data_IF_757360333568
#
_entry.id   IF_757360333568
#
_cell.length_a   1.000
_cell.length_b   1.000
_cell.length_c   1.000
_cell.angle_alpha   90.00
_cell.angle_beta   90.00
_cell.angle_gamma   90.00
#
_symmetry.space_group_name_H-M   'P 1'
#
loop_
_entity.id
_entity.type
_entity.pdbx_description
1 polymer ?
#
# COMPACT_ATOMS: atom_id res chain seq x y z
N UNK A 1 -37.41 -36.45 -22.28
CA UNK A 1 -38.92 -37.41 -22.31
C UNK A 1 -39.18 -37.59 -20.65
N UNK A 2 -40.35 -36.92 -20.27
CA UNK A 2 -41.90 -37.64 -19.88
C UNK A 2 -42.97 -36.69 -20.01
N UNK A 3 -43.91 -36.35 -20.93
CA UNK A 3 -45.32 -36.95 -20.64
C UNK A 3 -45.69 -34.77 -20.09
N UNK A 4 -45.87 -34.63 -21.40
CA UNK A 4 -47.14 -33.68 -22.07
C UNK A 4 -48.73 -34.38 -21.21
N UNK A 5 -49.36 -33.84 -20.39
CA UNK A 5 -50.57 -33.91 -20.30
C UNK A 5 -51.58 -32.79 -21.27
N UNK A 6 -52.18 -33.68 -21.65
CA UNK A 6 -53.72 -32.75 -22.73
C UNK A 6 -54.59 -32.55 -21.46
N UNK A 7 -55.19 -31.45 -21.57
CA UNK A 7 -56.49 -31.21 -20.79
C UNK A 7 -57.58 -30.65 -22.30
N UNK A 8 -58.01 -31.47 -22.18
CA UNK A 8 -59.52 -31.05 -23.19
C UNK A 8 -60.56 -31.28 -22.34
N UNK A 9 -61.44 -29.72 -22.07
CA UNK A 9 -62.83 -29.62 -21.95
C UNK A 9 -63.26 -28.62 -21.99
N UNK A 10 -64.28 -29.02 -22.93
CA UNK A 10 -65.59 -28.26 -23.57
C UNK A 10 -66.32 -28.39 -22.43
N UNK A 11 -67.19 -27.24 -21.88
CA UNK A 11 -68.29 -26.99 -21.21
C UNK A 11 -68.83 -26.05 -21.51
N UNK A 12 -70.51 -25.94 -22.31
CA UNK A 12 -71.21 -24.80 -22.47
C UNK A 12 -72.22 -24.47 -21.48
N UNK A 13 -72.52 -23.35 -21.74
CA UNK A 13 -73.90 -22.30 -21.18
C UNK A 13 -74.64 -22.57 -19.73
N UNK A 14 -75.23 -21.51 -18.93
CA UNK A 14 -75.53 -20.54 -20.09
C UNK A 14 -75.41 -19.46 -18.88
N UNK A 15 -76.08 -18.11 -19.84
CA UNK A 15 -76.64 -17.20 -19.57
C UNK A 15 -77.02 -16.80 -17.70
N UNK A 16 -75.63 -15.39 -17.64
CA UNK A 16 -75.89 -14.39 -16.50
C UNK A 16 -76.15 -12.75 -17.22
N UNK A 17 -77.15 -12.80 -18.06
CA UNK A 17 -77.54 -11.36 -18.87
C UNK A 17 -77.91 -10.42 -17.33
N UNK A 18 -77.39 -9.11 -17.43
CA UNK A 18 -77.25 -8.09 -17.51
C UNK A 18 -77.34 -7.70 -15.70
N UNK A 19 -75.82 -7.10 -15.34
CA UNK A 19 -75.80 -6.12 -14.62
C UNK A 19 -74.34 -6.32 -14.05
N UNK A 20 -73.79 -6.15 -14.83
CA UNK A 20 -72.05 -6.17 -14.48
C UNK A 20 -71.49 -4.75 -15.46
N UNK A 21 -72.29 -3.83 -15.84
CA UNK A 21 -71.70 -2.90 -16.91
C UNK A 21 -71.92 -1.34 -16.01
N UNK A 22 -72.27 -1.74 -14.84
CA UNK A 22 -71.61 0.13 -13.75
C UNK A 22 -70.72 -0.94 -12.98
N UNK A 23 -70.50 -1.96 -12.58
CA UNK A 23 -69.19 -2.23 -11.86
C UNK A 23 -67.70 -2.20 -12.73
N UNK A 24 -67.87 -2.58 -13.79
CA UNK A 24 -66.87 -2.70 -14.92
C UNK A 24 -66.47 -1.18 -14.95
N UNK A 25 -67.39 0.11 -15.26
CA UNK A 25 -66.93 0.77 -15.40
C UNK A 25 -66.01 1.65 -14.23
N UNK A 26 -66.68 1.54 -12.68
CA UNK A 26 -66.30 2.29 -11.58
C UNK A 26 -64.84 1.46 -11.49
N UNK A 27 -64.83 0.13 -11.71
CA UNK A 27 -62.81 -0.47 -11.74
C UNK A 27 -62.20 0.61 -12.50
N UNK A 28 -62.58 0.96 -13.85
CA UNK A 28 -61.94 1.39 -14.66
C UNK A 28 -61.44 2.62 -14.22
N UNK A 29 -62.14 3.23 -13.37
CA UNK A 29 -61.92 4.81 -13.08
C UNK A 29 -60.58 5.29 -11.98
N UNK A 30 -60.67 3.74 -11.42
CA UNK A 30 -59.50 3.83 -10.42
C UNK A 30 -57.83 3.96 -10.71
N UNK A 31 -57.80 3.77 -12.07
CA UNK A 31 -56.29 3.70 -12.75
C UNK A 31 -56.15 5.42 -13.03
N UNK A 32 -56.67 5.83 -13.29
CA UNK A 32 -56.41 7.58 -13.62
C UNK A 32 -56.21 8.14 -12.37
N UNK A 33 -56.02 8.04 -11.01
CA UNK A 33 -55.83 8.90 -10.09
C UNK A 33 -54.43 8.96 -8.99
N UNK A 34 -53.47 7.86 -9.48
CA UNK A 34 -52.46 8.03 -8.42
C UNK A 34 -51.21 8.13 -9.77
N UNK A 35 -50.84 9.43 -10.19
CA UNK A 35 -49.39 9.55 -10.58
C UNK A 35 -48.17 9.20 -9.38
N UNK A 36 -47.57 8.48 -9.22
CA UNK A 36 -46.88 8.35 -7.79
C UNK A 36 -46.22 9.32 -8.38
N UNK A 37 -45.98 10.07 -7.33
CA UNK A 37 -45.12 11.64 -7.31
C UNK A 37 -43.65 11.14 -7.07
N UNK A 38 -42.79 10.68 -8.53
CA UNK A 38 -41.45 10.11 -8.61
C UNK A 38 -40.74 11.50 -8.54
N UNK A 39 -39.64 11.49 -7.49
CA UNK A 39 -38.91 12.57 -7.05
C UNK A 39 -37.41 11.75 -7.55
N UNK A 40 -37.27 10.78 -7.29
CA UNK A 40 -35.66 10.24 -7.59
C UNK A 40 -35.36 10.47 -8.75
N UNK A 41 -34.49 11.70 -9.13
CA UNK A 41 -33.66 11.65 -10.41
C UNK A 41 -32.82 10.88 -10.97
N UNK A 42 -32.47 10.01 -10.24
CA UNK A 42 -32.07 8.43 -11.08
C UNK A 42 -32.64 7.90 -11.55
N UNK A 43 -33.91 7.60 -11.51
CA UNK A 43 -35.29 6.90 -11.89
C UNK A 43 -35.53 7.10 -13.28
N UNK A 44 -35.23 6.61 -14.45
CA UNK A 44 -35.78 7.31 -15.58
C UNK A 44 -37.48 6.65 -15.75
N UNK A 45 -38.32 6.81 -15.12
CA UNK A 45 -39.65 6.67 -15.04
C UNK A 45 -40.00 7.78 -14.77
N UNK A 46 -39.46 8.35 -13.90
CA UNK A 46 -39.54 9.60 -13.10
C UNK A 46 -39.63 11.13 -14.04
N UNK A 47 -40.72 12.25 -13.87
CA UNK A 47 -40.28 13.35 -14.66
C UNK A 47 -39.20 14.09 -14.37
N UNK A 48 -38.53 13.85 -13.06
CA UNK A 48 -37.48 14.35 -12.70
C UNK A 48 -36.12 13.80 -13.30
N UNK A 49 -36.23 13.01 -14.08
CA UNK A 49 -34.93 12.13 -14.55
C UNK A 49 -33.73 12.83 -14.73
N UNK A 50 -32.45 13.10 -14.30
CA UNK A 50 -31.35 13.31 -14.62
C UNK A 50 -30.47 12.32 -14.49
N UNK A 51 -29.98 11.82 -15.83
CA UNK A 51 -28.97 10.94 -15.98
C UNK A 51 -27.76 11.33 -15.27
N UNK A 52 -27.63 12.29 -15.06
CA UNK A 52 -26.22 13.19 -14.78
C UNK A 52 -26.59 13.30 -12.81
N UNK A 53 -27.78 12.88 -12.46
CA UNK A 53 -27.69 13.23 -10.98
C UNK A 53 -27.04 12.04 -10.01
N UNK A 54 -25.78 12.35 -9.33
CA UNK A 54 -25.28 11.51 -8.57
C UNK A 54 -23.64 11.46 -9.52
N UNK A 55 -23.38 12.06 -10.50
CA UNK A 55 -22.56 11.73 -11.12
C UNK A 55 -21.87 12.71 -10.59
N UNK A 56 -20.04 12.42 -9.59
CA UNK A 56 -19.57 13.32 -9.33
C UNK A 56 -18.21 13.72 -10.51
N UNK A 57 -17.58 15.26 -10.07
CA UNK A 57 -16.89 15.48 -11.45
C UNK A 57 -16.02 14.30 -11.18
N UNK A 58 -15.33 13.88 -12.66
CA UNK A 58 -13.78 13.20 -13.03
C UNK A 58 -12.73 13.61 -12.32
N UNK A 59 -12.29 13.04 -11.42
CA UNK A 59 -10.49 13.64 -11.07
C UNK A 59 -9.50 12.02 -10.96
N UNK A 60 -8.63 12.61 -12.34
CA UNK A 60 -7.61 11.60 -12.33
C UNK A 60 -6.93 11.44 -11.18
N UNK A 61 -6.05 10.49 -10.41
CA UNK A 61 -5.41 10.53 -9.35
C UNK A 61 -4.72 8.89 -9.34
N UNK A 62 -3.37 8.83 -8.58
CA UNK A 62 -2.58 7.90 -8.57
C UNK A 62 -1.51 8.17 -7.52
N UNK A 63 -0.80 7.11 -7.36
CA UNK A 63 -0.05 6.81 -5.94
C UNK A 63 1.49 6.14 -6.71
N UNK A 64 2.18 6.85 -6.07
CA UNK A 64 3.52 6.14 -5.93
C UNK A 64 4.33 5.88 -4.88
N UNK A 65 4.34 4.13 -5.32
CA UNK A 65 4.89 3.52 -4.24
C UNK A 65 5.90 3.00 -4.79
N UNK A 66 7.15 2.65 -3.20
CA UNK A 66 8.38 1.72 -3.62
C UNK A 66 7.78 0.82 -3.18
N UNK A 67 8.41 -0.78 -3.50
CA UNK A 67 8.53 -1.91 -3.53
C UNK A 67 9.35 -2.13 -2.81
N UNK A 68 9.17 -2.62 -1.45
CA UNK A 68 10.55 -2.64 -0.12
C UNK A 68 9.65 -4.39 -0.12
N UNK A 69 11.23 -5.07 -0.21
CA UNK A 69 11.41 -6.79 0.30
C UNK A 69 12.00 -6.48 0.87
N UNK A 70 11.21 -7.60 2.03
CA UNK A 70 11.86 -7.93 3.89
C UNK A 70 11.22 -9.34 3.79
N UNK A 71 12.29 -10.53 4.97
CA UNK A 71 11.71 -11.48 4.71
C UNK A 71 11.62 -11.78 6.27
N UNK A 72 10.62 -12.22 7.12
CA UNK A 72 10.10 -12.55 8.41
C UNK A 72 10.14 -13.98 8.41
N UNK A 73 9.88 -14.11 9.77
CA UNK A 73 9.68 -15.62 9.91
C UNK A 73 8.28 -16.03 10.84
N UNK A 74 7.59 -17.08 9.87
CA UNK A 74 6.36 -17.01 10.61
C UNK A 74 6.35 -17.75 11.93
N UNK A 75 5.15 -18.02 12.30
CA UNK A 75 4.85 -18.77 13.50
C UNK A 75 5.70 -20.11 13.77
N UNK A 76 5.84 -21.03 12.50
CA UNK A 76 6.05 -22.18 12.65
C UNK A 76 7.94 -22.02 12.23
N UNK A 77 8.60 -20.70 11.78
CA UNK A 77 9.89 -20.67 11.81
C UNK A 77 10.68 -20.80 10.26
N UNK A 78 9.25 -20.67 9.30
CA UNK A 78 9.69 -20.55 8.38
C UNK A 78 9.85 -19.36 7.65
N UNK A 79 10.80 -19.07 6.67
CA UNK A 79 11.08 -17.96 5.68
C UNK A 79 9.83 -17.47 4.99
N UNK A 80 8.80 -16.28 5.24
CA UNK A 80 8.46 -15.71 3.97
C UNK A 80 8.75 -14.34 3.95
N UNK A 81 8.21 -14.06 2.68
CA UNK A 81 8.79 -13.08 1.94
C UNK A 81 7.73 -11.63 2.25
N UNK A 82 8.04 -10.65 2.80
CA UNK A 82 6.68 -9.85 3.02
C UNK A 82 7.20 -8.88 1.91
N UNK A 83 6.14 -7.96 1.78
CA UNK A 83 6.20 -6.97 0.70
C UNK A 83 5.22 -5.29 1.40
N UNK A 84 6.10 -4.27 1.37
CA UNK A 84 5.46 -3.15 1.49
C UNK A 84 5.01 -2.35 0.74
N UNK A 85 4.73 -1.33 0.63
CA UNK A 85 4.44 -0.37 -0.54
C UNK A 85 4.45 0.84 -0.05
N UNK A 86 5.31 1.64 0.59
CA UNK A 86 4.77 2.82 0.80
C UNK A 86 5.31 4.18 -0.27
N UNK A 87 4.15 4.89 0.23
CA UNK A 87 3.84 6.13 -0.45
C UNK A 87 5.19 6.82 -0.41
N UNK A 88 5.80 7.58 -1.69
CA UNK A 88 6.84 8.27 -1.86
C UNK A 88 7.24 9.14 -3.01
N UNK A 89 7.95 10.14 -2.78
CA UNK A 89 8.03 11.09 -4.31
C UNK A 89 9.81 11.40 -4.68
N UNK A 90 9.99 10.56 -3.56
CA UNK A 90 11.72 10.46 -4.22
C UNK A 90 12.17 8.22 -3.98
N UNK A 91 12.64 8.27 -4.92
CA UNK A 91 13.24 6.88 -4.99
C UNK A 91 14.88 6.28 -4.91
N UNK A 92 14.80 5.26 -4.53
CA UNK A 92 15.95 4.63 -4.68
C UNK A 92 16.37 4.02 -6.45
N UNK A 93 17.02 4.26 -6.92
CA UNK A 93 17.04 3.81 -8.13
C UNK A 93 17.10 2.34 -8.32
N UNK A 94 17.39 1.13 -7.57
CA UNK A 94 17.48 0.11 -7.67
C UNK A 94 16.56 -0.67 -6.66
N UNK A 95 15.38 0.07 -6.40
CA UNK A 95 14.04 -0.39 -5.64
C UNK A 95 13.08 -0.75 -7.20
N UNK A 96 12.24 -1.45 -7.07
CA UNK A 96 10.81 -1.73 -7.77
C UNK A 96 10.03 -0.05 -7.52
N UNK A 97 9.35 0.67 -8.56
CA UNK A 97 8.29 1.51 -8.14
C UNK A 97 7.05 0.56 -8.73
N UNK A 98 5.56 1.20 -8.25
CA UNK A 98 4.87 0.91 -8.34
C UNK A 98 3.87 2.38 -8.79
N UNK A 99 3.33 2.34 -9.19
CA UNK A 99 2.25 3.22 -9.99
C UNK A 99 1.12 2.75 -10.04
N UNK A 100 -0.08 3.28 -9.18
CA UNK A 100 -1.42 2.86 -8.97
C UNK A 100 -2.30 3.83 -9.34
N UNK A 101 -3.51 3.95 -10.42
CA UNK A 101 -4.29 4.87 -9.95
C UNK A 101 -5.45 4.57 -9.53
N UNK A 102 -5.58 5.73 -8.43
CA UNK A 102 -6.68 5.61 -7.45
C UNK A 102 -8.01 5.94 -7.95
N UNK A 103 -8.24 6.46 -9.12
CA UNK A 103 -9.44 7.06 -9.98
C UNK A 103 -10.17 5.57 -9.58
N UNK A 104 -11.79 5.65 -8.71
CA UNK A 104 -12.37 4.33 -8.80
C UNK A 104 -13.49 4.17 -10.06
N UNK A 105 -13.66 5.21 -10.98
CA UNK A 105 -14.75 4.64 -12.15
C UNK A 105 -13.67 5.34 -13.55
N UNK A 106 -13.20 4.78 -14.38
CA UNK A 106 -13.00 5.13 -15.60
C UNK A 106 -13.03 4.34 -17.01
N UNK A 107 -13.29 4.31 -18.33
CA UNK A 107 -13.65 3.45 -19.22
C UNK A 107 -11.70 2.88 -19.50
N UNK A 108 -11.03 3.84 -19.80
CA UNK A 108 -9.86 3.43 -20.29
C UNK A 108 -8.69 4.19 -18.98
N UNK A 109 -7.26 4.06 -19.06
CA UNK A 109 -6.47 4.98 -19.09
C UNK A 109 -5.09 5.07 -20.10
N UNK A 110 -4.32 5.76 -19.43
CA UNK A 110 -2.56 5.90 -20.38
C UNK A 110 -1.60 6.36 -19.21
N UNK A 111 -0.97 5.71 -19.09
CA UNK A 111 0.18 6.09 -18.19
C UNK A 111 1.26 6.92 -19.37
N UNK A 112 2.06 7.87 -19.41
CA UNK A 112 3.23 8.82 -19.41
C UNK A 112 4.18 8.36 -18.29
N UNK A 113 5.83 7.80 -18.57
CA UNK A 113 6.46 7.81 -18.24
C UNK A 113 7.65 7.83 -19.12
N UNK A 114 8.69 9.37 -19.25
CA UNK A 114 9.72 9.41 -19.88
C UNK A 114 8.35 9.63 -21.14
N UNK A 115 9.70 8.39 -22.41
CA UNK A 115 9.00 8.03 -23.58
C UNK A 115 8.17 6.68 -23.48
N UNK A 116 7.97 6.10 -22.05
CA UNK A 116 6.91 4.68 -22.15
C UNK A 116 5.50 5.22 -22.02
N UNK A 117 4.86 4.32 -22.91
CA UNK A 117 2.94 4.61 -22.88
C UNK A 117 2.21 3.56 -22.46
N UNK A 118 1.92 3.36 -21.68
CA UNK A 118 1.18 2.55 -20.51
C UNK A 118 -0.21 2.46 -20.27
N UNK A 119 -0.99 1.27 -19.90
CA UNK A 119 -2.73 0.89 -20.24
C UNK A 119 -3.20 0.29 -19.29
N UNK A 120 -1.93 -0.46 -18.24
CA UNK A 120 -2.62 -1.60 -17.28
C UNK A 120 -2.75 -0.38 -15.96
N UNK A 121 -3.61 -0.83 -14.81
CA UNK A 121 -4.62 -0.20 -13.94
C UNK A 121 -2.86 0.24 -12.90
N UNK A 122 -2.15 -1.24 -12.96
CA UNK A 122 -0.99 -0.67 -11.49
C UNK A 122 0.38 -1.09 -12.86
N UNK A 123 1.36 -0.19 -12.42
CA UNK A 123 2.63 -0.51 -13.30
C UNK A 123 3.25 -0.35 -12.43
N UNK A 124 4.61 -1.77 -12.52
CA UNK A 124 5.84 -1.60 -11.92
C UNK A 124 7.12 -1.42 -12.79
N UNK A 125 8.08 -0.72 -12.40
CA UNK A 125 9.20 -0.25 -13.09
C UNK A 125 10.20 0.01 -12.11
N UNK A 126 11.57 -0.19 -12.49
CA UNK A 126 12.68 0.09 -11.76
C UNK A 126 13.78 0.54 -13.13
N UNK A 127 14.91 1.35 -11.97
CA UNK A 127 15.95 2.12 -13.33
C UNK A 127 15.67 3.28 -13.45
N UNK A 128 15.00 4.22 -12.84
CA UNK A 128 15.22 5.27 -13.14
C UNK A 128 16.72 5.92 -12.83
N UNK A 129 17.07 7.19 -13.70
CA UNK A 129 18.13 7.76 -14.01
C UNK A 129 18.09 8.66 -12.60
N UNK A 130 19.22 8.04 -12.11
CA UNK A 130 19.94 9.27 -10.66
C UNK A 130 20.16 10.71 -10.43
N UNK A 131 19.62 11.15 -9.92
CA UNK A 131 19.84 12.59 -9.65
C UNK A 131 18.93 13.41 -10.63
N UNK A 132 17.81 12.48 -11.12
CA UNK A 132 17.13 13.32 -12.09
C UNK A 132 15.52 13.43 -11.61
N UNK A 133 14.82 14.17 -12.05
CA UNK A 133 12.99 14.33 -12.17
C UNK A 133 12.85 13.52 -12.88
N UNK A 134 11.57 12.56 -13.31
CA UNK A 134 11.15 11.69 -13.76
C UNK A 134 9.42 12.22 -13.71
N UNK A 135 8.82 12.79 -14.58
CA UNK A 135 7.31 13.01 -14.95
C UNK A 135 6.93 11.65 -15.01
N UNK A 136 5.31 11.76 -14.37
CA UNK A 136 4.85 10.47 -14.96
C UNK A 136 3.40 11.40 -14.40
N UNK A 137 3.11 10.80 -15.72
CA UNK A 137 1.70 11.83 -16.12
C UNK A 137 0.63 10.11 -16.26
N UNK A 138 -0.47 10.00 -15.72
CA UNK A 138 -1.57 9.74 -15.68
C UNK A 138 -2.78 10.33 -16.74
N UNK A 139 -3.31 10.06 -17.30
CA UNK A 139 -4.69 10.40 -18.57
C UNK A 139 -5.94 9.07 -18.18
N UNK A 140 -6.57 9.49 -17.45
CA UNK A 140 -8.10 8.76 -17.39
C UNK A 140 -8.99 9.30 -18.52
N UNK A 141 -9.94 8.33 -19.22
CA UNK A 141 -10.90 8.55 -20.00
C UNK A 141 -12.59 7.97 -19.73
N UNK A 142 -13.20 8.89 -20.27
CA UNK A 142 -15.05 8.90 -19.64
C UNK A 142 -15.57 8.50 -21.02
N UNK A 143 -15.97 7.25 -21.75
CA UNK A 143 -16.87 7.45 -22.51
C UNK A 143 -18.28 7.80 -21.95
N UNK A 144 -18.72 6.75 -20.76
CA UNK A 144 -19.59 6.17 -20.52
C UNK A 144 -20.59 7.79 -19.86
N UNK A 145 -19.75 8.76 -19.68
CA UNK A 145 -19.98 10.20 -18.80
C UNK A 145 -20.42 11.06 -19.69
N UNK A 146 -20.15 10.73 -21.39
CA UNK A 146 -20.19 11.85 -22.49
C UNK A 146 -21.11 13.20 -22.16
N UNK A 147 -22.59 12.14 -21.62
CA UNK A 147 -23.97 13.24 -21.91
C UNK A 147 -24.22 14.07 -20.93
N UNK A 148 -23.19 13.95 -19.67
CA UNK A 148 -23.20 14.21 -18.46
C UNK A 148 -22.06 15.28 -17.88
N UNK A 149 -21.27 15.57 -18.94
CA UNK A 149 -20.12 16.74 -18.85
C UNK A 149 -20.33 17.66 -19.10
N UNK A 150 -20.69 18.79 -18.92
CA UNK A 150 -20.38 19.94 -19.73
C UNK A 150 -18.93 20.49 -20.55
N UNK A 151 -19.25 20.41 -21.88
CA UNK A 151 -17.91 20.42 -22.53
C UNK A 151 -17.02 18.74 -22.97
N UNK A 152 -16.01 19.45 -23.98
CA UNK A 152 -15.00 18.14 -24.54
C UNK A 152 -14.51 17.16 -23.59
N UNK A 153 -14.76 17.37 -22.27
CA UNK A 153 -13.88 17.15 -21.45
C UNK A 153 -14.41 15.48 -21.02
N UNK A 154 -13.68 14.44 -22.02
CA UNK A 154 -13.98 13.59 -21.31
C UNK A 154 -12.50 12.14 -21.39
N UNK A 155 -12.04 13.25 -20.42
CA UNK A 155 -10.56 12.81 -19.74
C UNK A 155 -10.48 13.91 -18.80
N UNK A 156 -9.55 13.54 -18.20
CA UNK A 156 -8.74 14.12 -16.85
C UNK A 156 -7.42 13.41 -16.87
N UNK A 157 -6.07 14.33 -16.38
CA UNK A 157 -5.10 14.50 -16.32
C UNK A 157 -4.31 14.90 -15.20
N UNK A 158 -3.49 14.02 -14.53
CA UNK A 158 -2.79 14.43 -13.58
C UNK A 158 -1.19 14.25 -13.67
N UNK A 159 0.04 14.87 -12.97
CA UNK A 159 1.65 14.76 -13.06
C UNK A 159 1.52 14.52 -11.81
N UNK A 160 2.60 13.48 -11.29
CA UNK A 160 3.39 14.14 -10.55
C UNK A 160 4.74 13.56 -10.68
N UNK A 161 5.50 14.00 -10.16
CA UNK A 161 7.39 13.88 -10.54
C UNK A 161 7.89 13.04 -9.34
N UNK A 162 9.02 12.07 -9.85
CA UNK A 162 9.57 11.15 -9.10
C UNK A 162 11.00 11.57 -9.12
N UNK A 163 11.68 11.95 -8.24
CA UNK A 163 13.03 11.86 -7.72
C UNK A 163 13.76 10.76 -7.86
N UNK A 164 14.96 10.04 -8.31
CA UNK A 164 16.11 9.10 -7.92
C UNK A 164 17.02 9.55 -7.50
N UNK A 165 17.58 8.42 -6.43
CA UNK A 165 18.83 8.45 -5.79
C UNK A 165 19.97 7.06 -6.00
N UNK A 166 21.29 7.23 -6.11
CA UNK A 166 21.71 6.51 -6.59
C UNK A 166 22.74 5.82 -5.11
N UNK A 167 22.88 6.65 -4.54
CA UNK A 167 23.17 6.37 -3.32
C UNK A 167 22.48 6.29 -2.05
N UNK A 168 22.61 4.97 -1.30
CA UNK A 168 21.51 5.34 0.43
C UNK A 168 21.92 6.69 1.27
N UNK A 169 22.99 7.06 1.23
CA UNK A 169 23.35 8.11 1.54
C UNK A 169 22.17 9.31 1.68
N UNK A 170 21.91 9.41 0.25
CA UNK A 170 21.03 10.64 -0.64
C UNK A 170 19.24 10.06 -0.15
N UNK A 171 18.98 8.88 0.45
CA UNK A 171 18.17 9.11 0.14
C UNK A 171 17.02 9.93 1.77
N UNK A 172 15.85 10.15 1.45
CA UNK A 172 15.31 11.01 2.79
C UNK A 172 15.85 10.93 4.23
N UNK A 173 15.54 8.98 4.52
CA UNK A 173 15.68 8.95 6.04
C UNK A 173 16.98 8.74 6.36
N UNK A 174 18.16 8.93 5.37
CA UNK A 174 20.30 8.74 6.07
C UNK A 174 20.11 10.55 7.04
N UNK A 175 20.64 10.17 7.73
CA UNK A 175 21.21 10.89 8.66
C UNK A 175 21.11 10.26 9.94
N UNK A 176 21.55 11.78 10.47
CA UNK A 176 21.93 11.66 12.39
C UNK A 176 20.56 12.50 13.12
N UNK A 177 20.00 10.86 14.08
CA UNK A 177 18.90 11.73 14.37
C UNK A 177 19.03 11.40 16.67
N UNK A 178 18.73 12.81 16.78
CA UNK A 178 18.47 12.42 18.16
C UNK A 178 17.16 12.13 19.29
N UNK A 179 16.98 11.34 19.90
CA UNK A 179 15.35 10.95 20.27
C UNK A 179 15.77 10.14 21.43
N UNK A 180 14.29 9.52 21.74
CA UNK A 180 14.09 8.69 22.88
C UNK A 180 13.45 7.00 22.97
N UNK A 181 13.19 6.66 23.24
CA UNK A 181 12.52 5.57 23.21
C UNK A 181 11.11 5.84 24.58
N UNK A 182 10.03 5.68 23.22
CA UNK A 182 8.78 5.92 24.43
C UNK A 182 8.39 5.22 25.69
N UNK A 183 8.88 4.70 25.92
CA UNK A 183 9.47 4.12 27.37
C UNK A 183 10.14 4.83 28.02
N UNK A 184 10.79 5.35 28.03
CA UNK A 184 11.80 6.02 28.58
C UNK A 184 11.93 6.93 28.01
N UNK A 185 10.88 8.73 28.09
CA UNK A 185 11.43 9.81 26.89
C UNK A 185 12.47 10.89 27.60
N UNK A 186 12.68 10.54 28.84
CA UNK A 186 14.16 11.14 29.94
C UNK A 186 15.37 10.90 28.77
N UNK A 187 15.90 9.40 28.69
CA UNK A 187 16.91 9.08 28.11
C UNK A 187 16.76 9.10 26.76
N UNK A 188 17.50 10.28 26.33
CA UNK A 188 17.90 10.75 24.96
C UNK A 188 19.30 10.07 24.25
N UNK A 189 19.29 9.53 23.22
CA UNK A 189 20.63 9.19 22.75
C UNK A 189 20.54 9.46 21.17
N UNK A 190 22.01 9.56 20.34
CA UNK A 190 21.61 9.41 19.08
C UNK A 190 21.67 8.14 18.66
N UNK A 191 21.21 7.86 17.15
CA UNK A 191 21.24 6.81 16.41
C UNK A 191 21.86 7.56 15.07
N UNK A 192 22.46 7.01 14.47
CA UNK A 192 22.76 6.96 12.94
C UNK A 192 22.37 5.96 11.83
N UNK A 193 21.85 6.61 10.71
CA UNK A 193 21.17 5.78 9.70
C UNK A 193 22.04 6.04 8.35
N UNK A 194 22.14 5.46 7.65
CA UNK A 194 23.36 5.12 6.98
C UNK A 194 24.20 4.40 5.87
N UNK A 195 24.26 4.37 4.33
CA UNK A 195 25.11 3.35 3.79
C UNK A 195 26.37 2.75 4.75
N UNK A 196 26.34 1.46 5.13
CA UNK A 196 27.42 0.83 5.17
C UNK A 196 27.76 0.14 4.36
N UNK A 197 27.47 -0.09 2.91
CA UNK A 197 27.91 -0.99 2.01
C UNK A 197 29.52 -0.88 1.69
N UNK A 198 29.79 0.92 1.51
CA UNK A 198 31.33 0.74 1.55
C UNK A 198 32.18 0.26 2.47
N UNK A 199 31.90 -0.13 3.91
CA UNK A 199 32.60 -1.10 4.91
C UNK A 199 32.72 -1.93 4.52
N UNK A 200 32.14 -2.85 3.40
CA UNK A 200 32.08 -4.43 3.33
C UNK A 200 32.84 -4.27 1.83
N UNK A 201 33.38 -5.49 1.70
CA UNK A 201 34.79 -5.61 0.49
C UNK A 201 33.67 -7.33 0.67
N UNK A 202 33.64 -7.59 -0.83
CA UNK A 202 33.18 -9.47 -1.41
C UNK A 202 31.95 -9.52 -1.60
N UNK A 203 31.74 -11.09 -1.34
CA UNK A 203 30.45 -11.61 -1.63
C UNK A 203 29.71 -11.31 -1.22
N UNK A 204 29.41 -11.26 0.19
CA UNK A 204 27.84 -10.07 0.29
C UNK A 204 27.34 -9.36 -0.30
N UNK A 205 28.19 -8.19 -0.68
CA UNK A 205 27.46 -6.91 -1.38
C UNK A 205 26.98 -7.55 -3.03
N UNK A 206 27.82 -8.08 -3.58
CA UNK A 206 27.57 -9.32 -4.89
C UNK A 206 26.15 -9.99 -4.60
N UNK A 207 26.08 -10.65 -3.48
CA UNK A 207 24.92 -11.17 -3.29
C UNK A 207 23.79 -10.49 -3.03
N UNK A 208 23.72 -9.65 -1.88
CA UNK A 208 22.54 -8.71 -1.31
C UNK A 208 22.56 -7.43 -1.52
N UNK A 209 23.22 -7.22 -2.39
CA UNK A 209 23.46 -5.26 -3.11
C UNK A 209 23.84 -4.30 -1.57
N UNK A 210 23.23 -3.22 -2.29
CA UNK A 210 23.87 -2.21 -1.31
C UNK A 210 23.03 -1.88 0.41
N UNK A 211 23.59 -2.50 1.51
CA UNK A 211 22.89 -2.61 2.84
C UNK A 211 23.40 -1.16 3.53
N UNK A 212 22.00 -0.98 3.51
CA UNK A 212 22.29 0.52 4.76
C UNK A 212 22.00 0.13 6.15
N UNK A 213 22.46 0.66 7.08
CA UNK A 213 22.52 -0.04 8.46
C UNK A 213 22.10 1.19 9.72
N UNK A 214 21.02 0.64 10.63
CA UNK A 214 21.27 2.06 11.57
C UNK A 214 22.25 1.38 12.55
N UNK A 215 22.90 2.83 13.24
CA UNK A 215 24.46 2.11 14.17
C UNK A 215 23.52 3.12 15.36
N UNK A 216 24.47 2.83 17.05
CA UNK A 216 23.61 2.87 17.99
C UNK A 216 22.56 2.94 18.81
N UNK A 217 21.40 2.17 18.50
CA UNK A 217 20.29 1.86 18.86
C UNK A 217 20.75 1.48 20.31
N UNK A 218 20.32 1.74 21.27
CA UNK A 218 20.28 0.95 22.85
C UNK A 218 19.81 -0.12 22.96
N UNK A 219 20.55 -1.35 23.78
CA UNK A 219 21.00 -2.37 23.83
C UNK A 219 20.97 -3.44 22.51
N UNK A 220 21.75 -2.60 21.54
CA UNK A 220 22.78 -3.09 20.46
C UNK A 220 23.91 -4.01 21.14
N UNK A 221 24.08 -4.97 21.01
CA UNK A 221 24.83 -6.00 21.29
C UNK A 221 26.43 -5.39 21.75
N UNK A 222 26.85 -5.46 22.76
CA UNK A 222 28.00 -4.92 23.26
C UNK A 222 29.60 -4.87 22.15
N UNK A 223 29.56 -5.68 21.59
CA UNK A 223 30.36 -6.06 20.46
C UNK A 223 30.40 -5.25 19.58
N UNK A 224 31.54 -4.90 19.21
CA UNK A 224 32.17 -2.92 18.62
C UNK A 224 31.55 -3.29 16.91
N UNK A 225 31.67 -5.08 16.66
CA UNK A 225 31.23 -5.66 15.26
C UNK A 225 30.15 -5.61 15.19
N UNK A 226 28.90 -5.56 16.45
CA UNK A 226 27.82 -5.85 16.18
C UNK A 226 26.38 -4.41 16.09
N UNK A 227 27.37 -3.07 15.88
CA UNK A 227 26.66 -1.47 16.33
C UNK A 227 26.08 -1.44 14.81
N UNK A 228 26.74 -2.79 13.76
CA UNK A 228 25.97 -1.90 12.49
C UNK A 228 25.27 -3.31 11.82
N UNK A 229 23.38 -3.31 11.52
CA UNK A 229 22.72 -3.99 11.47
C UNK A 229 22.76 -3.59 10.08
N UNK A 230 22.71 -5.19 9.67
CA UNK A 230 22.80 -5.05 7.67
C UNK A 230 21.77 -6.33 7.24
N UNK A 231 20.61 -5.50 6.96
CA UNK A 231 19.54 -5.85 5.93
C UNK A 231 18.17 -4.95 6.03
N UNK A 232 18.62 -3.91 5.24
CA UNK A 232 17.45 -2.88 5.30
C UNK A 232 17.02 -2.84 3.53
N UNK A 233 15.74 -2.90 3.47
CA UNK A 233 14.82 -2.62 2.53
C UNK A 233 14.69 -1.17 2.90
N UNK A 234 15.54 -0.04 2.12
CA UNK A 234 14.98 1.23 1.96
C UNK A 234 14.22 1.10 0.80
N UNK A 235 12.95 2.33 1.57
CA UNK A 235 11.82 3.00 0.61
C UNK A 235 12.78 4.92 1.24
N UNK A 236 12.04 5.35 0.38
CA UNK A 236 12.44 7.21 0.16
C UNK A 236 11.86 7.42 1.81
N UNK A 237 11.01 7.11 2.06
CA UNK A 237 10.53 7.44 3.86
C UNK A 237 10.40 6.45 5.06
N UNK A 238 10.36 4.99 4.13
CA UNK A 238 10.04 3.92 5.30
C UNK A 238 10.91 2.86 4.64
N UNK A 239 11.53 2.18 6.12
CA UNK A 239 12.84 0.69 5.68
C UNK A 239 12.19 0.32 6.74
N UNK A 240 12.93 -0.72 6.65
CA UNK A 240 12.80 -2.53 7.57
C UNK A 240 14.32 -2.26 7.86
N UNK A 241 13.96 -2.62 9.09
CA UNK A 241 15.61 -3.17 9.91
C UNK A 241 15.23 -4.94 9.94
N UNK A 242 16.39 -5.56 9.43
CA UNK A 242 16.76 -7.22 9.87
C UNK A 242 18.29 -7.20 9.98
N UNK A 243 18.52 -8.13 10.77
CA UNK A 243 19.53 -8.75 10.59
C UNK A 243 19.88 -10.12 10.58
N UNK A 244 20.86 -10.42 9.64
CA UNK A 244 21.23 -11.72 9.48
C UNK A 244 22.38 -12.06 9.87
N UNK A 245 22.07 -12.68 10.88
CA UNK A 245 23.94 -13.39 11.23
C UNK A 245 24.07 -14.81 10.61
N UNK A 246 24.64 -14.94 9.56
CA UNK A 246 24.97 -16.21 9.18
C UNK A 246 26.32 -16.21 10.19
N UNK A 247 25.85 -17.03 11.07
CA UNK A 247 27.14 -17.93 12.29
C UNK A 247 27.34 -18.81 11.19
N UNK A 248 27.98 -19.51 10.77
CA UNK A 248 28.48 -20.76 9.98
C UNK A 248 28.82 -21.33 10.55
N UNK A 249 28.23 -22.10 11.96
CA UNK A 249 29.45 -22.96 13.13
C UNK A 249 29.07 -24.86 12.52
N UNK A 250 28.05 -24.73 11.40
CA UNK A 250 28.48 -25.70 10.57
C UNK A 250 27.04 -27.04 11.56
N UNK A 251 26.30 -26.71 12.48
CA UNK A 251 25.53 -27.38 13.50
C UNK A 251 23.97 -26.98 13.40
N UNK A 252 23.88 -25.59 13.15
CA UNK A 252 22.82 -24.81 13.27
C UNK A 252 22.44 -23.63 13.11
N UNK A 253 21.90 -23.04 11.88
CA UNK A 253 21.31 -21.41 11.15
C UNK A 253 20.86 -20.93 12.86
N UNK A 254 21.37 -20.21 13.78
CA UNK A 254 20.69 -19.57 14.70
C UNK A 254 20.61 -17.95 14.61
N UNK A 255 19.35 -17.74 14.23
CA UNK A 255 19.25 -16.08 13.66
C UNK A 255 18.86 -15.38 15.19
N UNK A 256 20.08 -15.06 15.46
CA UNK A 256 19.59 -13.81 16.72
C UNK A 256 19.71 -12.36 16.34
N UNK A 257 18.71 -11.74 15.75
CA UNK A 257 18.49 -11.08 15.41
C UNK A 257 17.52 -9.81 15.90
N UNK A 258 18.04 -8.49 15.74
CA UNK A 258 17.09 -7.14 15.95
C UNK A 258 16.54 -6.97 14.72
N UNK A 259 15.07 -6.75 14.61
CA UNK A 259 14.38 -6.43 13.45
C UNK A 259 13.21 -5.39 13.80
N UNK A 260 12.83 -4.31 12.66
CA UNK A 260 12.17 -3.40 13.10
C UNK A 260 11.61 -3.01 11.67
N UNK A 261 10.96 -1.92 11.89
CA UNK A 261 10.49 -0.92 11.41
C UNK A 261 10.07 0.85 11.37
N UNK A 262 10.90 1.29 10.18
CA UNK A 262 10.79 2.50 10.68
C UNK A 262 10.32 3.41 9.58
N UNK A 263 9.72 4.50 9.82
CA UNK A 263 9.07 6.07 8.78
C UNK A 263 10.22 7.34 9.41
N UNK A 264 10.15 7.94 8.29
CA UNK A 264 9.96 9.56 8.41
C UNK A 264 8.90 10.48 8.23
N UNK A 265 8.62 11.25 8.78
CA UNK A 265 7.54 12.07 8.71
C UNK A 265 7.58 13.63 9.59
N UNK A 266 7.63 14.52 8.92
CA UNK A 266 8.22 16.23 9.10
C UNK A 266 8.98 16.52 9.95
N UNK A 267 10.07 15.46 9.42
CA UNK A 267 11.35 15.17 9.63
C UNK A 267 12.03 14.70 10.98
N UNK A 268 10.86 14.08 11.83
CA UNK A 268 11.01 13.12 12.87
C UNK A 268 11.09 11.69 12.06
N UNK A 269 11.57 10.71 12.56
CA UNK A 269 11.47 9.55 12.73
C UNK A 269 11.22 8.72 13.60
N UNK A 270 10.46 7.83 13.24
CA UNK A 270 10.23 6.90 14.37
C UNK A 270 10.30 5.40 13.78
N UNK A 271 10.80 4.60 14.74
CA UNK A 271 11.30 3.28 14.39
C UNK A 271 10.92 2.03 15.33
N UNK A 272 9.83 1.22 14.94
CA UNK A 272 9.50 0.61 16.21
C UNK A 272 10.82 -1.11 15.53
N UNK A 273 11.38 -1.25 16.70
CA UNK A 273 12.22 -1.99 16.65
C UNK A 273 12.31 -3.25 18.02
N UNK A 274 12.55 -4.53 17.55
CA UNK A 274 12.28 -5.71 18.50
C UNK A 274 13.73 -6.22 18.73
N UNK A 275 14.68 -6.42 19.55
CA UNK A 275 15.80 -7.85 19.86
C UNK A 275 15.59 -8.46 20.45
N UNK A 276 16.19 -9.80 20.24
CA UNK A 276 16.15 -10.58 21.25
C UNK A 276 17.01 -10.72 22.95
N UNK A 277 16.22 -10.17 23.53
CA UNK A 277 16.69 -9.86 25.09
C UNK A 277 17.15 -11.52 25.33
N UNK A 278 17.99 -12.15 24.82
CA UNK A 278 18.17 -13.75 25.21
C UNK A 278 19.47 -13.27 26.00
N UNK A 279 19.01 -14.00 27.51
CA UNK A 279 19.41 -15.32 27.92
C UNK A 279 21.53 -15.59 27.54
N UNK A 280 21.53 -15.17 26.58
CA UNK A 280 23.24 -15.93 26.66
C UNK A 280 23.90 -13.99 27.06
N UNK A 281 23.56 -13.35 27.47
CA UNK A 281 24.42 -11.74 28.54
C UNK A 281 23.71 -12.96 30.37
N UNK A 282 22.19 -13.04 30.14
CA UNK A 282 21.92 -14.15 31.85
C UNK A 282 22.77 -15.14 31.66
N UNK A 283 23.31 -16.05 30.85
CA UNK A 283 24.08 -17.03 30.45
C UNK A 283 25.41 -16.88 31.27
N UNK A 284 25.88 -15.83 30.88
CA UNK A 284 27.52 -15.57 30.87
C UNK A 284 27.46 -14.91 32.29
N UNK A 285 26.32 -14.75 32.27
CA UNK A 285 26.14 -14.09 34.34
C UNK A 285 25.55 -15.05 35.27
N UNK A 286 24.99 -16.35 34.58
CA UNK A 286 24.58 -16.99 35.66
C UNK A 286 23.10 -16.88 36.14
N UNK A 287 22.15 -16.07 35.19
CA UNK A 287 20.97 -16.00 35.87
C UNK A 287 19.83 -16.83 35.17
N UNK A 288 19.90 -17.86 35.09
CA UNK A 288 18.62 -18.80 34.41
C UNK A 288 18.77 -19.21 33.35
N UNK A 289 17.81 -20.27 33.04
CA UNK A 289 17.58 -21.31 31.69
C UNK A 289 17.20 -19.89 30.12
N UNK A 290 17.60 -20.56 29.11
CA UNK A 290 17.36 -19.37 28.30
C UNK A 290 15.39 -19.55 28.04
N UNK A 291 14.64 -18.44 28.34
CA UNK A 291 13.83 -18.68 26.81
C UNK A 291 14.38 -16.97 26.31
N UNK A 292 13.59 -17.22 25.06
CA UNK A 292 13.76 -16.40 23.79
C UNK A 292 12.88 -15.21 24.14
N UNK A 293 13.28 -13.72 24.56
CA UNK A 293 12.75 -13.05 25.06
C UNK A 293 12.63 -11.91 24.02
N UNK A 294 11.54 -11.54 23.06
CA UNK A 294 11.76 -10.45 22.62
C UNK A 294 11.17 -9.11 23.25
N UNK A 295 11.95 -8.19 23.19
CA UNK A 295 11.74 -7.05 23.67
C UNK A 295 12.00 -5.81 22.61
N UNK A 296 10.53 -5.03 22.33
CA UNK A 296 10.09 -4.14 21.20
C UNK A 296 10.22 -2.67 22.37
N UNK A 297 10.88 -2.09 21.11
CA UNK A 297 10.69 -0.75 21.58
C UNK A 297 10.30 0.47 20.46
N UNK A 298 10.22 1.37 20.85
CA UNK A 298 9.51 2.64 20.02
C UNK A 298 10.64 3.87 19.79
N UNK A 299 11.67 3.89 18.98
CA UNK A 299 12.45 5.45 19.15
C UNK A 299 11.44 5.99 18.34
N UNK A 300 11.83 7.26 18.82
CA UNK A 300 10.80 8.94 18.56
C UNK A 300 12.57 9.99 18.12
N UNK A 301 12.74 10.01 17.47
CA UNK A 301 13.95 11.16 17.23
C UNK A 301 13.99 12.18 16.00
N UNK A 302 14.45 13.22 16.00
CA UNK A 302 14.43 14.17 15.27
C UNK A 302 16.17 14.47 13.99
N UNK A 303 15.83 14.57 12.86
CA UNK A 303 17.33 14.79 12.40
C UNK A 303 18.32 15.68 12.86
N UNK A 304 19.19 15.28 13.39
CA UNK A 304 20.02 16.59 14.15
C UNK A 304 21.42 17.21 12.75
N UNK A 305 21.80 16.00 11.98
CA UNK A 305 22.48 16.30 10.99
C UNK A 305 22.25 15.33 9.71
N UNK A 306 22.31 15.56 8.48
CA UNK A 306 22.38 15.16 7.10
C UNK A 306 23.44 14.18 7.53
N UNK A 307 23.70 13.30 6.17
CA UNK A 307 24.79 12.22 6.06
C UNK A 307 26.40 13.10 5.12
#
# INVERSE_FOLDING_TARGET
MPNLKKYTGTGWLPAARVFLLPLLSALLLMDAGCKKECNDPTDPACPNYDPCSGKRAIRAGFTIREELVYTETDANGNYIRQYDYPETDTVYVANNVVFEATTEHYDSLKWFIGSEVLTDKMIRRRGFPEGRNTQVTLIVYYKSFVACLAGDKWSDTISHTLYAVGALEDIPVSGVYEGYNTDDPGALFTIQVNDTSRNYSGTILGKYGRTGCIQELPKGNTDEDWNKYNGIAWGGKNFFIGHFKDIDTGVTRNYFGMYGKGSLSGGTIQITYSYDDNGYQHFLTGIGKPGIFYVTKTFIGKKIRPY
#
